data_IF_723985095124
#
_entry.id   IF_723985095124
#
_cell.length_a   1.000
_cell.length_b   1.000
_cell.length_c   1.000
_cell.angle_alpha   90.00
_cell.angle_beta   90.00
_cell.angle_gamma   90.00
#
_symmetry.space_group_name_H-M   'P 1'
#
loop_
_entity.id
_entity.type
_entity.pdbx_description
1 polymer ?
#
# COMPACT_ATOMS: atom_id res chain seq x y z
N UNK A 1 1.71 -3.64 -4.86
CA UNK A 1 1.79 -4.75 -4.44
C UNK A 1 2.18 -5.76 -4.89
N UNK A 2 1.35 -6.38 -5.94
CA UNK A 2 1.09 -7.11 -6.90
C UNK A 2 2.85 -7.21 -7.62
N UNK A 3 3.49 -5.82 -7.92
CA UNK A 3 4.52 -5.88 -8.24
C UNK A 3 5.34 -6.12 -7.52
N UNK A 4 5.77 -6.14 -6.17
CA UNK A 4 6.73 -6.27 -5.18
C UNK A 4 6.84 -8.18 -5.22
N UNK A 5 5.18 -8.55 -5.14
CA UNK A 5 5.28 -10.24 -5.39
C UNK A 5 5.94 -10.75 -6.23
N UNK A 6 5.77 -10.30 -7.58
CA UNK A 6 6.31 -10.52 -9.09
C UNK A 6 8.03 -10.47 -8.90
N UNK A 7 8.88 -9.21 -8.24
CA UNK A 7 10.36 -9.14 -8.06
C UNK A 7 10.93 -10.20 -7.11
N UNK A 8 9.73 -10.29 -5.78
CA UNK A 8 10.46 -11.17 -4.64
C UNK A 8 10.24 -13.09 -5.37
N UNK A 9 9.17 -13.06 -6.55
CA UNK A 9 9.15 -14.34 -6.93
C UNK A 9 9.95 -14.32 -8.41
N UNK A 10 10.48 -13.80 -8.75
CA UNK A 10 11.47 -13.39 -9.90
C UNK A 10 12.81 -14.01 -9.35
N UNK A 11 12.90 -13.16 -7.71
CA UNK A 11 14.55 -13.49 -7.32
C UNK A 11 14.36 -14.54 -6.45
N UNK A 12 13.34 -15.57 -6.14
CA UNK A 12 13.01 -16.55 -5.94
C UNK A 12 13.70 -17.71 -6.98
N UNK A 13 13.01 -17.62 -8.81
CA UNK A 13 13.24 -18.36 -9.70
C UNK A 13 14.92 -18.41 -9.89
N UNK A 14 15.63 -16.83 -9.87
CA UNK A 14 16.43 -16.82 -10.09
C UNK A 14 17.18 -17.77 -9.38
N UNK A 15 16.61 -17.84 -7.93
CA UNK A 15 17.78 -18.62 -7.16
C UNK A 15 17.43 -20.23 -7.54
N UNK A 16 16.51 -20.71 -8.31
CA UNK A 16 16.38 -22.41 -8.51
C UNK A 16 14.90 -22.43 -7.66
N UNK A 17 13.83 -21.93 -7.38
CA UNK A 17 12.66 -22.31 -7.21
C UNK A 17 11.54 -22.40 -8.35
N UNK A 18 10.86 -22.75 -8.12
CA UNK A 18 10.01 -23.00 -9.24
C UNK A 18 8.72 -21.53 -9.47
N UNK A 19 8.12 -21.49 -10.22
CA UNK A 19 7.43 -20.17 -10.18
C UNK A 19 6.44 -20.22 -9.56
N UNK A 20 5.83 -21.74 -9.31
CA UNK A 20 4.65 -20.99 -8.47
C UNK A 20 4.61 -21.38 -7.03
N UNK A 21 5.56 -21.93 -6.57
CA UNK A 21 6.21 -21.83 -5.00
C UNK A 21 6.53 -20.56 -4.88
N UNK A 22 7.09 -19.67 -5.84
CA UNK A 22 8.20 -18.75 -5.08
C UNK A 22 7.13 -17.57 -5.40
N UNK A 23 6.09 -17.70 -6.10
CA UNK A 23 4.85 -17.00 -6.02
C UNK A 23 4.22 -16.71 -4.76
N UNK A 24 4.08 -18.13 -4.10
CA UNK A 24 3.67 -18.62 -2.87
C UNK A 24 4.37 -17.85 -1.27
N UNK A 25 5.57 -18.28 -1.78
CA UNK A 25 6.46 -17.82 -0.47
C UNK A 25 6.23 -15.79 -0.72
N UNK A 26 6.50 -15.30 -1.67
CA UNK A 26 6.45 -13.87 -1.59
C UNK A 26 5.40 -13.27 -1.34
N UNK A 27 3.91 -14.19 -1.28
CA UNK A 27 2.24 -13.74 -1.10
C UNK A 27 2.47 -13.82 0.48
N UNK A 28 3.09 -15.41 1.08
CA UNK A 28 3.18 -15.15 2.20
C UNK A 28 3.84 -14.52 3.34
N UNK A 29 5.44 -14.42 2.81
CA UNK A 29 6.01 -13.59 3.00
C UNK A 29 5.70 -11.88 3.36
N UNK A 30 4.86 -11.07 2.52
CA UNK A 30 3.94 -9.94 3.00
C UNK A 30 3.02 -10.32 3.61
N UNK A 31 2.15 -11.24 3.64
CA UNK A 31 0.96 -11.35 4.27
C UNK A 31 1.47 -11.73 6.02
N UNK A 32 2.37 -12.07 6.04
CA UNK A 32 3.29 -12.50 7.66
C UNK A 32 3.66 -11.24 7.85
N UNK A 33 4.71 -10.44 7.22
CA UNK A 33 5.13 -9.32 7.61
C UNK A 33 4.13 -8.12 7.93
N UNK A 34 2.92 -7.67 7.55
CA UNK A 34 1.22 -7.31 7.09
C UNK A 34 1.22 -7.54 8.99
N UNK A 35 0.58 -8.93 8.68
CA UNK A 35 -0.26 -10.06 9.89
C UNK A 35 0.60 -8.93 11.31
N UNK A 36 1.87 -9.36 11.07
CA UNK A 36 2.94 -9.07 12.29
C UNK A 36 2.82 -7.87 13.39
N UNK A 37 2.71 -6.63 12.09
CA UNK A 37 2.85 -5.42 12.71
C UNK A 37 1.29 -4.67 12.58
N UNK A 38 0.23 -5.67 12.07
CA UNK A 38 -1.22 -5.03 13.11
C UNK A 38 -1.53 -5.88 13.68
N UNK A 39 -0.57 -7.03 14.31
CA UNK A 39 -1.44 -7.95 16.04
C UNK A 39 -0.08 -7.40 17.25
N UNK A 40 0.92 -7.28 16.59
CA UNK A 40 1.43 -6.52 17.72
C UNK A 40 1.47 -5.40 17.85
N UNK A 41 1.39 -4.44 16.95
CA UNK A 41 1.24 -2.63 17.47
C UNK A 41 2.84 -2.47 17.52
N UNK A 42 3.91 -3.17 16.90
CA UNK A 42 5.13 -2.41 17.31
C UNK A 42 5.65 -1.88 16.05
N UNK A 43 6.64 -1.17 16.47
CA UNK A 43 6.70 -0.16 15.32
C UNK A 43 7.32 -1.45 14.24
N UNK A 44 7.89 -0.77 13.52
CA UNK A 44 8.58 -1.97 11.82
C UNK A 44 9.60 -1.87 12.17
N UNK A 45 10.63 -0.45 12.65
CA UNK A 45 11.52 -1.25 13.20
C UNK A 45 12.40 -2.01 13.94
N UNK A 46 11.15 -2.12 15.07
CA UNK A 46 11.78 -3.46 16.34
C UNK A 46 11.43 -4.65 15.66
N UNK A 47 10.49 -4.91 15.03
CA UNK A 47 10.18 -5.97 13.93
C UNK A 47 10.92 -6.39 13.18
N UNK A 48 11.55 -5.36 12.22
CA UNK A 48 13.04 -5.72 11.17
C UNK A 48 14.39 -6.29 12.06
N UNK A 49 14.14 -5.93 13.20
CA UNK A 49 15.56 -6.07 13.69
C UNK A 49 15.38 -7.46 14.49
N UNK A 50 14.23 -7.54 14.87
CA UNK A 50 13.50 -8.92 15.62
C UNK A 50 13.85 -10.18 14.53
N UNK A 51 13.76 -10.03 12.62
CA UNK A 51 14.26 -11.18 11.83
C UNK A 51 15.53 -10.78 11.59
N UNK A 52 16.12 -10.38 11.82
CA UNK A 52 17.70 -9.88 11.42
C UNK A 52 18.65 -10.45 12.48
N UNK A 53 19.60 -11.48 12.04
CA UNK A 53 20.46 -12.13 12.78
C UNK A 53 21.70 -10.87 12.66
N UNK A 54 22.53 -11.04 13.63
CA UNK A 54 24.07 -10.21 13.28
C UNK A 54 24.47 -11.11 12.00
N UNK A 55 25.26 -10.17 10.93
CA UNK A 55 26.00 -11.10 10.02
C UNK A 55 24.66 -12.32 9.20
N UNK A 56 23.50 -12.21 9.51
CA UNK A 56 22.68 -12.86 8.93
C UNK A 56 22.58 -12.79 7.67
N UNK A 57 21.41 -13.48 6.41
CA UNK A 57 21.38 -13.35 5.11
C UNK A 57 20.65 -12.25 4.97
N UNK A 58 19.73 -12.10 6.04
CA UNK A 58 18.44 -10.88 6.30
C UNK A 58 19.50 -9.37 6.00
N UNK A 59 20.45 -9.33 6.57
CA UNK A 59 20.87 -8.19 6.63
C UNK A 59 21.71 -8.30 4.88
N UNK A 60 22.40 -8.82 4.43
CA UNK A 60 22.69 -8.61 2.76
C UNK A 60 21.51 -8.30 1.79
N UNK A 61 20.61 -9.34 2.15
CA UNK A 61 19.00 -8.72 1.40
C UNK A 61 18.69 -7.31 1.71
N UNK A 62 18.43 -6.86 3.05
CA UNK A 62 18.15 -5.63 3.06
C UNK A 62 19.32 -4.31 3.07
N UNK A 63 20.70 -4.56 2.62
CA UNK A 63 21.38 -4.06 2.20
C UNK A 63 21.16 -3.62 0.77
N UNK A 64 21.30 -4.36 -0.27
CA UNK A 64 20.84 -4.28 -1.57
C UNK A 64 19.08 -3.54 -1.55
N UNK A 65 18.37 -3.59 -1.01
CA UNK A 65 17.36 -2.98 -1.08
C UNK A 65 17.49 -1.71 -0.16
N UNK A 66 18.23 -1.11 0.39
CA UNK A 66 18.46 0.27 1.11
C UNK A 66 19.95 0.48 -0.26
N UNK A 67 20.20 -0.01 -0.77
CA UNK A 67 20.98 0.59 -1.82
C UNK A 67 20.36 0.78 -3.26
N UNK A 68 19.65 0.13 -3.49
CA UNK A 68 18.21 0.27 -4.36
C UNK A 68 17.68 1.39 -3.81
N UNK A 69 17.30 2.46 -3.03
CA UNK A 69 16.44 3.21 -2.68
C UNK A 69 15.04 2.90 -2.53
N UNK A 70 15.03 1.72 -1.62
CA UNK A 70 13.75 0.62 -1.83
C UNK A 70 12.80 1.97 -0.73
N UNK A 71 13.06 2.35 -0.27
CA UNK A 71 12.50 3.37 1.32
C UNK A 71 11.79 4.80 0.22
N UNK A 72 12.79 5.37 -1.02
CA UNK A 72 12.32 6.05 -1.55
C UNK A 72 11.63 6.12 -2.49
N UNK A 73 11.68 5.09 -3.20
CA UNK A 73 10.61 4.03 -4.15
C UNK A 73 9.23 4.69 -3.64
N UNK A 74 8.86 3.96 -2.75
CA UNK A 74 7.89 3.60 -2.12
C UNK A 74 7.02 5.06 -1.43
N UNK A 75 7.61 5.83 -1.25
CA UNK A 75 7.55 7.11 -0.68
C UNK A 75 6.99 8.03 -1.87
N UNK A 76 8.33 8.17 -2.96
CA UNK A 76 7.74 8.67 -4.19
C UNK A 76 6.42 7.88 -4.72
N UNK A 77 6.18 6.71 -4.35
CA UNK A 77 4.68 6.00 -5.05
C UNK A 77 3.55 6.62 -4.74
N UNK A 78 3.57 6.73 -3.04
CA UNK A 78 2.63 7.46 -2.73
C UNK A 78 2.42 8.92 -2.92
N UNK A 79 3.55 9.87 -2.91
CA UNK A 79 3.84 10.96 -3.24
C UNK A 79 3.07 11.22 -4.55
N UNK A 80 3.52 10.77 -5.51
CA UNK A 80 2.95 10.50 -6.95
C UNK A 80 1.30 10.37 -7.35
N UNK A 81 0.96 9.40 -6.71
CA UNK A 81 -0.72 9.11 -6.79
C UNK A 81 -1.79 10.06 -5.96
N UNK A 82 -1.00 10.42 -4.59
CA UNK A 82 -1.50 11.61 -4.08
C UNK A 82 -1.45 12.77 -5.05
N UNK A 83 -0.69 13.42 -5.36
CA UNK A 83 -0.27 14.53 -6.22
C UNK A 83 -1.51 14.28 -7.12
N UNK A 84 -1.36 13.09 -8.18
CA UNK A 84 -2.44 12.86 -9.44
C UNK A 84 -3.77 12.79 -8.88
N UNK A 85 -4.53 12.41 -7.64
CA UNK A 85 -5.53 12.32 -6.83
C UNK A 85 -6.17 13.36 -6.54
N UNK A 86 -5.10 14.78 -6.06
CA UNK A 86 -5.66 16.00 -5.70
C UNK A 86 -5.59 16.74 -7.29
N UNK A 87 -4.94 16.74 -8.04
CA UNK A 87 -4.96 17.26 -9.56
C UNK A 87 -6.15 16.74 -10.14
N UNK A 88 -6.55 15.57 -10.15
CA UNK A 88 -8.59 15.19 -10.49
C UNK A 88 -9.25 15.66 -9.94
N UNK A 89 -9.48 15.84 -8.48
CA UNK A 89 -10.26 15.76 -7.64
C UNK A 89 -10.80 17.43 -7.90
N UNK A 90 -9.97 18.11 -8.26
CA UNK A 90 -9.99 19.69 -8.50
C UNK A 90 -10.52 19.45 -10.14
N UNK A 91 -10.48 19.01 -10.75
CA UNK A 91 -10.96 18.69 -12.47
C UNK A 91 -12.54 18.13 -12.40
N UNK A 92 -12.99 17.31 -11.35
CA UNK A 92 -13.76 16.74 -11.31
C UNK A 92 -14.94 17.56 -10.35
N UNK A 93 -15.02 18.61 -10.31
CA UNK A 93 -16.15 19.44 -10.11
C UNK A 93 -15.46 21.00 -10.45
N UNK A 94 -16.63 20.91 -11.27
CA UNK A 94 -17.23 22.64 -11.28
C UNK A 94 -17.36 23.32 -10.02
N UNK A 95 -16.41 24.64 -10.02
CA UNK A 95 -16.42 25.20 -8.47
C UNK A 95 -18.11 25.97 -8.56
N UNK A 96 -18.59 25.77 -10.00
CA UNK A 96 -19.81 27.25 -9.98
C UNK A 96 -21.09 26.29 -9.85
N UNK A 97 -21.00 24.83 -9.12
CA UNK A 97 -22.34 24.28 -8.48
C UNK A 97 -22.28 24.10 -6.74
N UNK A 98 -21.08 24.84 -6.59
CA UNK A 98 -20.71 25.35 -4.84
C UNK A 98 -21.58 26.60 -4.44
N UNK A 99 -22.29 27.50 -5.32
CA UNK A 99 -22.37 28.50 -4.89
C UNK A 99 -24.10 28.85 -4.67
N UNK A 100 -24.89 27.67 -5.29
CA UNK A 100 -26.13 27.68 -4.99
C UNK A 100 -26.58 26.26 -3.39
N UNK A 101 -25.64 25.94 -3.33
CA UNK A 101 -25.82 24.84 -2.15
C UNK A 101 -25.74 25.34 -0.62
N UNK A 102 -25.34 26.44 -0.70
CA UNK A 102 -25.47 27.29 0.75
C UNK A 102 -26.64 27.91 0.99
N UNK A 103 -27.70 28.09 0.35
CA UNK A 103 -28.59 29.15 0.03
C UNK A 103 -29.94 28.38 0.18
N UNK A 104 -30.23 27.31 0.45
CA UNK A 104 -30.98 26.02 1.03
C UNK A 104 -31.11 24.91 1.97
N UNK A 105 -30.92 25.71 3.33
CA UNK A 105 -32.16 25.65 4.70
C UNK A 105 -32.41 23.85 5.03
N UNK A 106 -32.16 23.74 5.94
CA UNK A 106 -32.87 24.04 7.34
C UNK A 106 -34.06 23.11 7.56
N UNK A 107 -33.69 21.99 7.00
CA UNK A 107 -34.29 20.53 7.78
C UNK A 107 -33.63 19.03 8.17
N UNK A 108 -33.82 18.76 8.70
CA UNK A 108 -33.41 17.77 9.60
C UNK A 108 -33.02 16.28 9.18
N UNK A 109 -31.98 15.56 9.68
CA UNK A 109 -31.63 13.96 9.87
C UNK A 109 -31.70 13.26 8.17
N UNK A 110 -30.78 12.09 8.48
CA UNK A 110 -30.84 10.62 7.41
C UNK A 110 -29.87 11.00 6.04
N UNK A 111 -28.84 11.08 6.35
CA UNK A 111 -27.89 10.66 4.83
C UNK A 111 -26.72 10.12 5.29
N UNK A 112 -26.48 9.07 5.97
CA UNK A 112 -25.31 8.38 6.44
C UNK A 112 -25.44 7.09 6.07
N UNK A 113 -26.30 6.39 4.64
CA UNK A 113 -26.47 5.03 4.70
C UNK A 113 -26.34 5.24 2.95
N UNK A 114 -26.42 5.98 2.07
CA UNK A 114 -26.64 5.70 0.80
C UNK A 114 -24.71 6.00 -0.13
N UNK A 115 -23.99 5.79 0.48
CA UNK A 115 -22.44 5.40 -0.56
C UNK A 115 -21.95 3.97 -0.81
N UNK A 116 -23.03 3.23 0.03
CA UNK A 116 -22.12 2.14 0.17
C UNK A 116 -23.27 1.01 -0.94
N UNK A 117 -23.99 1.60 -1.42
CA UNK A 117 -24.95 1.00 -2.94
C UNK A 117 -24.68 0.78 -4.22
N UNK A 118 -23.23 2.12 -4.50
CA UNK A 118 -23.06 2.30 -5.82
C UNK A 118 -21.87 1.70 -5.95
N UNK A 119 -20.64 0.63 -5.10
CA UNK A 119 -19.30 0.17 -5.48
C UNK A 119 -19.60 -0.94 -5.63
N UNK A 120 -20.51 -1.74 -5.56
CA UNK A 120 -20.84 -2.87 -5.45
C UNK A 120 -21.63 -3.72 -7.06
N UNK A 121 -21.22 -3.15 -7.77
CA UNK A 121 -21.87 -3.57 -9.34
C UNK A 121 -21.12 -3.27 -10.03
N UNK A 122 -19.69 -3.85 -10.41
CA UNK A 122 -19.55 -4.49 -12.34
C UNK A 122 -17.92 -5.66 -11.97
#
# INVERSE_FOLDING_TARGET
>A
MFSAIEGLADGGVKMGLSRELSIKLAAYTLYGAAKMILETGEHPAVLKEAVQSPGGTSAYGMHELEKGGFRALLINAVEAASNRSKSTGDLVLPRQSMENIIYEDDHHEEFTSKRVAIAGRR
#
